data_IF_193392601178
#
_entry.id   IF_193392601178
#
_cell.length_a   1.000
_cell.length_b   1.000
_cell.length_c   1.000
_cell.angle_alpha   90.00
_cell.angle_beta   90.00
_cell.angle_gamma   90.00
#
_symmetry.space_group_name_H-M   'P 1'
#
loop_
_entity.id
_entity.type
_entity.pdbx_description
1 polymer ?
#
# COMPACT_ATOMS: atom_id res chain seq x y z
N UNK A 1 -27.61 -1.06 -14.22
CA UNK A 1 -26.72 0.27 -13.30
C UNK A 1 -25.81 0.36 -14.29
N UNK A 2 -24.92 1.12 -14.13
CA UNK A 2 -23.61 1.36 -14.68
C UNK A 2 -22.47 0.31 -14.66
N UNK A 3 -21.85 -0.55 -15.34
CA UNK A 3 -21.30 -1.66 -15.00
C UNK A 3 -19.82 -1.09 -14.38
N UNK A 4 -18.93 -0.42 -15.18
CA UNK A 4 -17.69 -0.11 -14.80
C UNK A 4 -18.07 1.56 -14.50
N UNK A 5 -17.25 2.52 -14.23
CA UNK A 5 -17.02 4.01 -13.87
C UNK A 5 -15.73 4.10 -13.65
N UNK A 6 -15.34 5.33 -14.38
CA UNK A 6 -13.91 5.98 -13.87
C UNK A 6 -14.11 7.39 -13.74
N UNK A 7 -13.45 8.42 -13.56
CA UNK A 7 -13.36 9.63 -13.02
C UNK A 7 -11.95 10.14 -12.82
N UNK A 8 -11.25 11.22 -13.24
CA UNK A 8 -10.06 12.15 -12.68
C UNK A 8 -10.85 13.16 -11.95
N UNK A 9 -10.73 13.47 -10.96
CA UNK A 9 -11.71 14.45 -9.89
C UNK A 9 -10.97 15.02 -9.00
N UNK A 10 -11.81 16.07 -8.72
CA UNK A 10 -11.28 16.66 -7.46
C UNK A 10 -11.38 16.87 -6.36
N UNK A 11 -11.31 16.28 -5.17
CA UNK A 11 -11.55 15.98 -3.82
C UNK A 11 -11.15 17.38 -2.94
N UNK A 12 -11.68 17.22 -2.16
CA UNK A 12 -11.58 18.36 -0.95
C UNK A 12 -11.75 17.44 0.41
N UNK A 13 -10.38 18.04 1.05
CA UNK A 13 -10.12 17.71 2.34
C UNK A 13 -10.13 18.52 3.59
N UNK A 14 -10.85 18.68 4.58
CA UNK A 14 -10.51 19.67 5.67
C UNK A 14 -10.21 19.31 6.75
N UNK A 15 -8.58 18.97 6.55
CA UNK A 15 -7.73 18.42 7.26
C UNK A 15 -6.22 19.17 7.48
N UNK A 16 -5.50 19.17 9.05
CA UNK A 16 -4.14 19.59 8.89
C UNK A 16 -3.20 19.54 7.64
N UNK A 17 -2.75 20.43 6.95
CA UNK A 17 -1.48 20.21 6.15
C UNK A 17 -0.38 19.44 6.30
N UNK A 18 0.07 18.89 5.83
CA UNK A 18 1.38 18.32 5.66
C UNK A 18 2.26 18.39 4.26
N UNK A 19 3.41 17.74 4.27
CA UNK A 19 3.62 18.27 3.18
C UNK A 19 3.42 17.58 1.71
N UNK A 20 2.37 16.38 2.12
CA UNK A 20 1.93 15.52 0.69
C UNK A 20 0.78 15.61 1.12
N UNK A 21 -0.29 17.04 1.99
CA UNK A 21 -1.43 16.56 2.07
C UNK A 21 -2.18 17.97 1.45
N UNK A 22 -2.83 18.66 0.68
CA UNK A 22 -3.48 19.63 -0.37
C UNK A 22 -4.89 19.29 0.50
N UNK A 23 -5.30 21.08 0.42
CA UNK A 23 -7.48 20.74 1.38
C UNK A 23 -7.65 20.00 -0.31
N UNK A 24 -7.11 20.40 -1.76
CA UNK A 24 -7.49 20.06 -2.41
C UNK A 24 -6.71 19.45 -3.29
N UNK A 25 -7.04 18.17 -3.90
CA UNK A 25 -6.27 16.89 -4.86
C UNK A 25 -6.83 16.00 -5.32
N UNK A 26 -6.13 15.80 -6.69
CA UNK A 26 -7.09 14.35 -7.54
C UNK A 26 -6.95 13.04 -7.35
N UNK A 27 -8.06 12.73 -7.40
CA UNK A 27 -8.32 10.82 -7.91
C UNK A 27 -8.31 10.55 -8.85
N UNK A 28 -7.55 9.36 -8.87
CA UNK A 28 -8.73 7.97 -10.11
C UNK A 28 -9.41 7.39 -9.64
N UNK A 29 -10.63 8.18 -9.27
CA UNK A 29 -11.71 7.31 -8.54
C UNK A 29 -12.19 6.22 -9.52
N UNK A 30 -12.47 5.00 -9.79
CA UNK A 30 -12.99 3.56 -10.25
C UNK A 30 -14.23 2.84 -9.35
N UNK A 31 -15.10 2.50 -10.18
CA UNK A 31 -16.11 1.46 -9.46
C UNK A 31 -16.01 0.56 -10.55
N UNK A 32 -16.39 -1.09 -10.15
CA UNK A 32 -16.67 -2.46 -11.18
C UNK A 32 -17.92 -3.29 -10.43
N UNK A 33 -18.50 -3.37 -11.23
CA UNK A 33 -19.89 -4.56 -10.63
C UNK A 33 -19.74 -5.69 -11.03
N UNK A 34 -20.09 -6.47 -10.29
CA UNK A 34 -19.81 -8.09 -10.34
C UNK A 34 -19.12 -9.00 -10.47
N UNK A 35 -17.58 -7.68 -9.35
CA UNK A 35 -16.23 -8.69 -9.53
C UNK A 35 -16.03 -8.76 -8.41
N UNK A 36 -14.98 -9.50 -8.15
CA UNK A 36 -14.33 -9.90 -6.76
C UNK A 36 -13.20 -8.97 -6.71
N UNK A 37 -12.76 -9.06 -5.57
CA UNK A 37 -11.37 -8.06 -5.01
C UNK A 37 -10.21 -8.58 -6.06
N UNK A 38 -10.05 -9.60 -6.18
CA UNK A 38 -8.79 -10.34 -7.56
C UNK A 38 -8.66 -9.52 -8.86
N UNK A 39 -10.24 -9.25 -9.01
CA UNK A 39 -10.76 -8.35 -10.61
C UNK A 39 -10.02 -7.14 -10.13
N UNK A 40 -10.42 -6.49 -8.98
CA UNK A 40 -10.08 -5.17 -8.96
C UNK A 40 -8.34 -5.03 -8.86
N UNK A 41 -8.10 -5.80 -8.17
CA UNK A 41 -6.37 -5.48 -7.91
C UNK A 41 -5.49 -5.98 -9.10
N UNK A 42 -6.24 -6.89 -9.74
CA UNK A 42 -5.43 -6.99 -11.17
C UNK A 42 -5.89 -5.99 -12.55
N UNK A 43 -7.01 -5.79 -12.65
CA UNK A 43 -7.07 -4.54 -13.20
C UNK A 43 -6.53 -3.25 -13.09
N UNK A 44 -5.96 -2.53 -11.34
CA UNK A 44 -5.47 -1.48 -11.54
C UNK A 44 -3.72 -2.00 -11.54
N UNK A 45 -3.60 -3.06 -10.87
CA UNK A 45 -2.14 -3.92 -11.33
C UNK A 45 -1.70 -3.56 -12.67
N UNK A 46 -2.60 -3.74 -13.65
CA UNK A 46 -2.20 -4.00 -15.03
C UNK A 46 -2.07 -2.58 -15.61
N UNK A 47 -2.96 -1.54 -15.29
CA UNK A 47 -3.12 0.09 -15.41
C UNK A 47 -1.55 0.88 -15.18
N UNK A 48 -1.01 0.21 -13.61
CA UNK A 48 0.18 1.03 -13.40
C UNK A 48 1.19 0.27 -14.12
N UNK A 49 1.35 -1.01 -14.14
CA UNK A 49 2.57 -1.38 -15.26
C UNK A 49 2.75 -0.95 -16.56
N UNK A 50 0.90 -0.92 -16.90
CA UNK A 50 1.37 -0.20 -18.41
C UNK A 50 1.55 1.53 -18.78
N UNK A 51 1.36 2.34 -17.09
CA UNK A 51 1.54 3.53 -16.79
C UNK A 51 2.91 4.36 -17.19
N UNK A 52 3.89 2.58 -15.88
CA UNK A 52 5.33 2.81 -15.75
C UNK A 52 6.30 2.51 -17.18
N UNK A 53 5.58 1.69 -17.61
CA UNK A 53 6.37 1.12 -19.08
C UNK A 53 6.30 2.08 -19.81
N UNK A 54 4.98 2.74 -20.42
CA UNK A 54 4.89 4.15 -21.36
C UNK A 54 5.91 5.21 -20.99
N UNK A 55 5.48 5.42 -19.88
CA UNK A 55 5.92 6.67 -18.93
C UNK A 55 7.84 6.65 -18.52
N UNK A 56 7.95 5.56 -18.42
CA UNK A 56 9.00 5.28 -17.39
C UNK A 56 10.17 4.43 -18.36
N UNK A 57 9.50 4.10 -19.19
CA UNK A 57 10.28 2.65 -20.15
C UNK A 57 10.29 1.15 -19.19
N UNK A 58 9.94 1.37 -17.81
CA UNK A 58 10.31 -0.12 -17.06
C UNK A 58 9.58 -0.88 -16.83
N UNK A 59 9.37 -1.75 -16.98
CA UNK A 59 8.56 -2.88 -17.24
C UNK A 59 8.35 -3.87 -15.78
N UNK A 60 7.46 -4.05 -14.88
CA UNK A 60 7.66 -4.82 -13.77
C UNK A 60 7.28 -6.43 -14.06
N UNK A 61 7.11 -7.17 -13.22
CA UNK A 61 6.89 -8.22 -12.82
C UNK A 61 5.54 -8.12 -12.27
N UNK A 62 4.88 -9.25 -11.76
CA UNK A 62 3.67 -9.21 -11.03
C UNK A 62 3.89 -8.57 -9.59
N UNK A 63 2.66 -7.81 -9.08
CA UNK A 63 3.51 -7.31 -7.30
C UNK A 63 3.11 -7.81 -6.69
N UNK A 64 3.79 -8.25 -5.31
CA UNK A 64 4.17 -9.14 -4.41
C UNK A 64 3.14 -8.48 -3.73
N UNK A 65 2.77 -9.62 -2.69
CA UNK A 65 1.27 -9.22 -2.29
C UNK A 65 1.69 -9.18 -0.89
N UNK A 66 1.30 -8.75 0.34
CA UNK A 66 1.83 -9.02 1.91
C UNK A 66 0.51 -8.92 2.53
N UNK A 67 0.11 -9.57 3.54
CA UNK A 67 -1.28 -9.76 4.20
C UNK A 67 -0.73 -8.14 5.38
N UNK A 68 -1.25 -7.84 5.75
CA UNK A 68 -1.33 -6.55 6.66
C UNK A 68 -0.78 -6.92 7.95
N UNK A 69 -1.07 -7.94 8.41
CA UNK A 69 -0.19 -8.80 9.66
C UNK A 69 1.42 -9.06 9.09
N UNK A 70 1.69 -9.49 8.45
CA UNK A 70 3.14 -9.37 7.54
C UNK A 70 3.74 -8.51 7.67
N UNK A 71 3.08 -7.37 6.91
CA UNK A 71 3.56 -6.02 6.70
C UNK A 71 3.96 -5.44 8.45
N UNK A 72 3.12 -5.37 9.31
CA UNK A 72 3.15 -4.79 10.66
C UNK A 72 4.36 -5.92 11.41
N UNK A 73 4.23 -6.87 11.45
CA UNK A 73 4.96 -7.86 12.29
C UNK A 73 6.68 -7.84 11.20
N UNK A 74 7.21 -7.92 10.06
CA UNK A 74 7.91 -7.40 9.75
C UNK A 74 8.35 -6.31 9.04
N UNK A 75 7.78 -4.94 8.87
CA UNK A 75 8.34 -3.65 9.02
C UNK A 75 7.61 -2.68 9.85
N UNK A 76 6.55 -2.83 10.70
CA UNK A 76 5.87 -1.82 11.52
C UNK A 76 4.99 -0.56 10.72
N UNK A 77 4.71 -0.76 9.90
CA UNK A 77 3.88 -0.15 8.72
C UNK A 77 3.42 -0.86 7.72
N UNK A 78 2.36 -0.69 6.98
CA UNK A 78 1.37 -0.71 6.26
C UNK A 78 1.58 -0.42 4.98
N UNK A 79 2.51 0.56 4.77
CA UNK A 79 3.04 0.35 3.68
C UNK A 79 4.64 0.76 3.71
N UNK A 80 5.49 -0.65 3.79
CA UNK A 80 6.56 -0.76 3.71
C UNK A 80 7.05 -0.36 2.44
N UNK A 81 8.43 -0.03 2.19
CA UNK A 81 9.62 0.44 1.40
C UNK A 81 10.22 -1.00 1.35
N UNK A 82 9.98 -1.97 0.61
CA UNK A 82 10.30 -2.58 -0.06
C UNK A 82 11.87 -3.29 -0.64
N UNK A 83 12.30 -2.11 -0.64
CA UNK A 83 13.48 -2.17 -1.55
C UNK A 83 15.19 -2.26 -0.53
N UNK A 84 15.08 -2.17 0.74
CA UNK A 84 15.47 -2.81 2.26
C UNK A 84 15.68 -3.83 2.89
N UNK A 85 16.22 -5.26 2.86
CA UNK A 85 16.02 -6.03 3.76
C UNK A 85 16.13 -5.88 5.04
N UNK A 86 15.83 -4.72 5.84
CA UNK A 86 16.11 -4.48 7.20
C UNK A 86 14.72 -4.86 8.26
N UNK A 87 13.91 -6.02 8.09
CA UNK A 87 13.16 -6.33 9.02
C UNK A 87 12.75 -6.57 10.37
N UNK A 88 11.85 -6.18 10.85
CA UNK A 88 11.67 -6.36 12.14
C UNK A 88 12.15 -8.14 12.43
N UNK A 89 12.49 -8.10 13.93
CA UNK A 89 12.81 -9.26 14.56
C UNK A 89 12.06 -8.92 15.39
N UNK A 90 11.11 -10.48 16.54
CA UNK A 90 11.03 -10.44 17.21
C UNK A 90 11.89 -10.74 18.33
N UNK A 91 12.37 -10.13 19.43
CA UNK A 91 13.88 -11.14 20.27
C UNK A 91 13.06 -11.37 21.56
N UNK A 92 11.47 -11.48 21.92
CA UNK A 92 11.24 -11.31 23.30
C UNK A 92 11.86 -12.70 23.79
N UNK A 93 11.30 -14.11 23.06
CA UNK A 93 11.81 -15.38 23.81
C UNK A 93 13.74 -15.21 23.85
N UNK A 94 14.05 -14.75 23.38
CA UNK A 94 15.37 -14.51 23.74
C UNK A 94 15.74 -13.60 24.77
N UNK A 95 15.14 -12.71 25.26
CA UNK A 95 15.59 -11.71 26.18
C UNK A 95 14.81 -12.15 27.73
N UNK A 96 14.03 -12.42 27.43
CA UNK A 96 13.13 -12.43 28.43
C UNK A 96 13.64 -13.76 29.61
N UNK A 97 13.13 -13.38 30.90
CA UNK A 97 14.42 -14.23 31.95
C UNK A 97 15.23 -13.48 32.35
N UNK A 98 15.89 -12.30 31.44
CA UNK A 98 17.43 -11.99 32.07
C UNK A 98 17.39 -11.12 33.39
N UNK A 99 16.43 -10.99 33.83
CA UNK A 99 16.66 -9.89 34.94
C UNK A 99 16.85 -8.48 34.78
N UNK A 100 16.22 -8.22 33.40
CA UNK A 100 16.23 -6.88 32.90
C UNK A 100 15.09 -5.90 32.84
N UNK A 101 14.47 -5.11 33.67
CA UNK A 101 13.21 -5.06 33.53
C UNK A 101 12.49 -4.06 32.51
N UNK A 102 13.28 -3.78 31.38
CA UNK A 102 12.28 -2.97 30.45
C UNK A 102 12.09 -4.19 29.42
N UNK A 103 13.26 -5.36 29.13
CA UNK A 103 12.56 -6.38 28.39
C UNK A 103 11.49 -8.00 29.16
N UNK A 104 11.94 -7.76 30.23
CA UNK A 104 10.91 -9.14 31.28
C UNK A 104 9.75 -8.83 31.69
#
# INVERSE_FOLDING_TARGET
GMDRYFQIVKCFRDEELRADRQPEFTQIDCEMSYVTQEDVLTTFENMIRTIFEKMVGHKFDKFERMQYSDAMEHYGIDKPDLRYEMKLKNLTKTVQGKNFKVFD
#
